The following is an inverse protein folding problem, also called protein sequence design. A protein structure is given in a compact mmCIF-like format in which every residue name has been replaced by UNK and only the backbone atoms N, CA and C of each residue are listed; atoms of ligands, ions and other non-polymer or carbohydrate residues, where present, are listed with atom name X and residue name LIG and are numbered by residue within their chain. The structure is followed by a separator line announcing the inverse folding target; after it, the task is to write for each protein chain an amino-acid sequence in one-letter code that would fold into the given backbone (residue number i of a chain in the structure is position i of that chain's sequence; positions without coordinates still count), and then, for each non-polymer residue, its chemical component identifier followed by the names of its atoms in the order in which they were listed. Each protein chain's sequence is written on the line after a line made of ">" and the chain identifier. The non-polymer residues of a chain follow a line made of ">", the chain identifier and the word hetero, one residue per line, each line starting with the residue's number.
data_IF_407605030854
#
_entry.id   IF_407605030854
#
_cell.length_a   1.000
_cell.length_b   1.000
_cell.length_c   1.000
_cell.angle_alpha   90.00
_cell.angle_beta   90.00
_cell.angle_gamma   90.00
#
_symmetry.space_group_name_H-M   'P 1'
#
loop_
_entity.id
_entity.type
_entity.pdbx_description
1 polymer ?
#
# COMPACT_ATOMS: atom_id res chain seq x y z
N UNK A 1 -6.96 60.80 -8.65
CA UNK A 1 -7.99 60.87 -9.82
C UNK A 1 -8.32 59.53 -9.89
N UNK A 2 -9.70 59.40 -11.14
CA UNK A 2 -10.45 57.98 -11.60
C UNK A 2 -9.21 57.28 -11.90
N UNK A 3 -8.33 57.96 -12.69
CA UNK A 3 -7.15 57.09 -13.40
C UNK A 3 -6.13 56.31 -12.49
N UNK A 4 -5.62 57.10 -11.08
CA UNK A 4 -4.91 56.30 -10.29
C UNK A 4 -5.42 55.26 -9.99
N UNK A 5 -7.09 55.16 -9.60
CA UNK A 5 -7.60 54.32 -8.79
C UNK A 5 -7.91 52.78 -9.50
N UNK A 6 -8.01 52.93 -10.97
CA UNK A 6 -7.72 52.25 -12.08
C UNK A 6 -6.36 51.25 -11.55
N UNK A 7 -5.11 52.48 -12.03
CA UNK A 7 -3.79 51.94 -12.23
C UNK A 7 -4.16 51.29 -10.50
N UNK A 8 -4.07 51.18 -9.40
CA UNK A 8 -3.81 50.68 -8.00
C UNK A 8 -4.41 49.54 -8.04
N UNK A 9 -5.83 49.54 -8.71
CA UNK A 9 -6.56 48.25 -8.81
C UNK A 9 -5.45 47.25 -9.70
N UNK A 10 -5.41 47.74 -11.12
CA UNK A 10 -4.27 46.68 -12.05
C UNK A 10 -3.70 46.37 -11.58
N UNK A 11 -2.52 46.89 -10.56
CA UNK A 11 -1.21 46.99 -9.90
C UNK A 11 -1.48 45.43 -8.57
N UNK A 12 -2.96 45.72 -8.00
CA UNK A 12 -3.16 44.68 -6.95
C UNK A 12 -3.57 43.62 -7.38
N UNK A 13 -4.07 43.62 -8.92
CA UNK A 13 -4.74 42.23 -9.82
C UNK A 13 -3.79 41.75 -9.89
N UNK A 14 -2.60 42.52 -10.62
CA UNK A 14 -1.21 41.82 -10.96
C UNK A 14 -0.12 41.07 -9.82
N UNK A 15 -0.55 41.82 -8.53
CA UNK A 15 -0.05 41.14 -7.58
C UNK A 15 -0.05 39.76 -7.04
N UNK A 16 -1.68 39.74 -7.05
CA UNK A 16 -2.57 38.72 -6.72
C UNK A 16 -2.00 37.36 -7.95
N UNK A 17 -2.18 37.78 -8.68
CA UNK A 17 -1.81 36.80 -10.04
C UNK A 17 -0.30 36.35 -9.89
N UNK A 18 0.77 37.12 -9.98
CA UNK A 18 2.06 36.72 -9.88
C UNK A 18 1.98 35.98 -8.87
N UNK A 19 1.46 35.90 -7.40
CA UNK A 19 1.14 35.19 -6.29
C UNK A 19 0.87 33.60 -6.51
N UNK A 20 -0.48 33.39 -7.34
CA UNK A 20 -0.95 32.32 -7.60
C UNK A 20 -0.35 31.81 -8.48
N UNK A 21 0.49 32.49 -9.78
CA UNK A 21 1.32 31.63 -10.54
C UNK A 21 2.28 30.90 -9.91
N UNK A 22 3.31 31.79 -8.83
CA UNK A 22 4.39 31.41 -8.05
C UNK A 22 4.09 30.20 -7.12
N UNK A 23 2.82 30.34 -6.44
CA UNK A 23 2.19 29.27 -5.61
C UNK A 23 2.13 27.95 -6.70
N UNK A 24 1.47 27.78 -7.88
CA UNK A 24 1.17 26.82 -8.66
C UNK A 24 2.81 26.35 -9.05
N UNK A 25 3.23 26.98 -9.41
CA UNK A 25 5.02 26.77 -9.60
C UNK A 25 5.69 25.68 -8.64
N UNK A 26 5.18 26.42 -7.64
CA UNK A 26 5.67 25.42 -6.22
C UNK A 26 5.03 24.44 -5.77
N UNK A 27 3.89 24.23 -6.18
CA UNK A 27 3.00 22.75 -6.14
C UNK A 27 3.60 21.98 -7.07
N UNK A 28 3.72 22.49 -8.90
CA UNK A 28 3.99 21.78 -9.69
C UNK A 28 5.32 20.76 -9.26
N UNK A 29 6.87 21.53 -8.42
CA UNK A 29 7.57 21.26 -8.09
C UNK A 29 8.09 20.08 -7.43
N UNK A 30 6.90 20.29 -6.38
CA UNK A 30 6.49 19.37 -5.37
C UNK A 30 6.08 18.15 -5.37
N UNK A 31 4.84 18.13 -6.99
CA UNK A 31 4.66 16.78 -6.83
C UNK A 31 5.67 16.16 -7.78
N UNK A 32 6.27 16.55 -8.28
CA UNK A 32 6.86 15.86 -9.14
C UNK A 32 8.44 15.24 -8.41
N UNK A 33 8.22 15.70 -7.18
CA UNK A 33 9.58 15.17 -6.48
C UNK A 33 9.15 14.18 -5.61
N UNK A 34 7.31 13.63 -5.66
CA UNK A 34 6.81 12.60 -4.71
C UNK A 34 6.46 11.80 -5.81
N UNK A 35 7.28 10.85 -6.05
CA UNK A 35 6.92 9.68 -6.92
C UNK A 35 5.52 9.21 -6.59
N UNK A 36 4.95 8.96 -8.03
CA UNK A 36 3.46 8.84 -8.51
C UNK A 36 3.02 7.48 -7.75
N UNK A 37 3.52 6.55 -7.53
CA UNK A 37 3.02 5.24 -7.45
C UNK A 37 3.00 4.64 -5.75
N UNK A 38 2.20 5.99 -5.07
CA UNK A 38 2.43 5.58 -3.38
C UNK A 38 0.96 6.29 -2.65
N UNK A 39 0.18 6.82 -3.93
CA UNK A 39 -1.52 7.17 -3.85
C UNK A 39 -2.20 5.94 -3.88
N UNK A 40 -3.41 5.75 -3.18
CA UNK A 40 -4.91 4.77 -3.49
C UNK A 40 -4.57 5.33 -4.60
N UNK A 41 -5.89 4.68 -5.21
CA UNK A 41 -6.67 4.74 -7.08
C UNK A 41 -7.73 6.02 -6.39
N UNK A 42 -7.90 6.38 -5.32
CA UNK A 42 -9.11 7.35 -5.08
C UNK A 42 -8.36 8.31 -4.42
N UNK A 43 -7.42 8.62 -3.99
CA UNK A 43 -6.45 9.92 -3.43
C UNK A 43 -6.65 10.86 -4.31
N UNK A 44 -6.87 11.97 -4.09
CA UNK A 44 -6.59 13.37 -5.16
C UNK A 44 -5.11 13.41 -5.11
N UNK A 45 -4.90 13.46 -6.68
CA UNK A 45 -3.25 13.72 -7.11
C UNK A 45 -3.11 15.03 -6.14
N UNK A 46 -1.30 15.61 -6.22
CA UNK A 46 -1.41 16.03 -5.74
C UNK A 46 -1.62 17.92 -6.24
N UNK A 47 -1.99 17.73 -7.73
CA UNK A 47 -2.49 18.65 -8.19
C UNK A 47 -3.77 18.94 -8.23
N UNK A 48 -4.57 18.18 -7.42
CA UNK A 48 -6.35 18.08 -6.93
C UNK A 48 -6.50 18.54 -5.71
N UNK A 49 -5.37 18.08 -4.69
CA UNK A 49 -5.80 18.40 -3.06
C UNK A 49 -6.33 20.03 -3.03
N UNK A 50 -7.30 19.76 -2.13
CA UNK A 50 -8.34 21.22 -1.77
C UNK A 50 -8.89 21.65 -2.81
N UNK A 51 -9.02 20.87 -3.95
CA UNK A 51 -9.96 21.34 -5.35
C UNK A 51 -11.40 20.39 -5.41
N UNK A 52 -11.02 19.13 -4.62
CA UNK A 52 -12.08 18.13 -4.78
C UNK A 52 -12.21 17.52 -3.31
N UNK A 53 -12.78 17.01 -2.70
CA UNK A 53 -13.24 16.25 -1.72
C UNK A 53 -12.60 15.26 -1.72
N UNK A 54 -12.09 14.33 -0.97
CA UNK A 54 -11.09 13.12 -0.85
C UNK A 54 -12.03 11.95 -0.69
N UNK A 55 -12.58 10.83 -0.84
CA UNK A 55 -13.03 9.48 -0.19
C UNK A 55 -12.32 9.37 0.81
N UNK A 56 -12.94 9.17 2.18
CA UNK A 56 -12.58 9.27 3.60
C UNK A 56 -12.25 7.88 3.38
N UNK A 57 -11.40 7.64 3.77
CA UNK A 57 -10.59 6.28 4.39
C UNK A 57 -11.58 6.01 5.72
N UNK A 58 -11.92 4.52 5.54
CA UNK A 58 -12.98 4.21 7.09
C UNK A 58 -12.47 4.12 8.14
N UNK A 59 -11.98 4.44 9.36
CA UNK A 59 -11.47 5.05 10.58
C UNK A 59 -11.37 3.37 11.05
N UNK A 60 -11.78 2.33 10.85
CA UNK A 60 -11.48 0.59 10.96
C UNK A 60 -10.75 -0.16 10.28
N UNK A 61 -10.29 0.87 8.82
CA UNK A 61 -9.39 0.43 8.00
C UNK A 61 -7.69 0.86 7.94
N UNK A 62 -7.34 1.27 9.19
CA UNK A 62 -6.32 1.72 9.48
C UNK A 62 -6.06 2.18 10.71
N UNK A 63 -4.84 1.28 11.32
CA UNK A 63 -3.97 1.04 12.65
C UNK A 63 -2.79 2.07 12.89
N UNK A 64 -2.17 2.80 12.01
CA UNK A 64 -1.24 3.38 12.31
C UNK A 64 -0.94 4.87 11.34
N UNK A 65 -1.01 5.83 12.17
CA UNK A 65 -1.07 7.00 11.46
C UNK A 65 -0.27 7.08 10.26
N UNK A 66 -1.05 7.55 9.05
CA UNK A 66 -0.23 7.61 7.44
C UNK A 66 0.69 8.62 7.42
N UNK A 67 1.39 9.26 8.61
CA UNK A 67 2.29 9.99 8.26
C UNK A 67 3.63 9.68 9.36
N UNK A 68 3.56 9.39 10.63
CA UNK A 68 4.02 9.18 11.66
C UNK A 68 4.52 7.87 11.61
N UNK A 69 3.96 6.76 10.90
CA UNK A 69 2.90 5.41 10.90
C UNK A 69 3.37 4.72 13.00
N UNK A 70 3.08 5.75 13.48
CA UNK A 70 2.70 5.16 14.88
C UNK A 70 1.29 4.38 15.18
N UNK A 71 1.26 3.67 15.99
CA UNK A 71 -0.40 3.19 16.03
C UNK A 71 -0.84 3.87 17.03
N UNK A 72 -2.22 3.96 16.56
CA UNK A 72 -3.43 4.67 17.48
C UNK A 72 -3.83 3.77 18.30
N UNK A 73 -4.23 4.95 19.20
CA UNK A 73 -5.00 4.38 20.32
C UNK A 73 -5.66 5.00 21.24
N UNK A 74 -6.69 4.57 21.88
CA UNK A 74 -8.18 5.19 22.16
C UNK A 74 -7.86 6.51 23.26
N UNK A 75 -6.66 6.60 23.90
CA UNK A 75 -6.80 7.31 25.10
C UNK A 75 -5.63 8.62 24.40
N UNK A 76 -4.50 8.13 24.32
CA UNK A 76 -3.59 9.37 23.73
C UNK A 76 -3.06 9.53 21.89
N UNK A 77 -3.36 8.87 21.36
CA UNK A 77 -3.47 8.80 19.99
C UNK A 77 -5.10 8.41 19.14
N UNK A 78 -5.69 9.27 19.18
CA UNK A 78 -7.03 9.28 18.62
C UNK A 78 -6.71 9.52 16.97
N UNK A 79 -7.61 8.91 16.31
CA UNK A 79 -7.71 9.14 14.41
C UNK A 79 -8.63 10.49 14.37
N UNK A 80 -7.93 10.92 13.40
CA UNK A 80 -8.32 12.40 12.41
C UNK A 80 -7.92 12.41 10.88
N UNK A 81 -9.31 12.66 10.31
CA UNK A 81 -8.73 12.78 8.84
C UNK A 81 -8.31 14.02 8.33
N UNK A 82 -7.99 13.92 7.71
CA UNK A 82 -7.19 15.16 6.55
C UNK A 82 -8.07 15.24 5.78
N UNK A 83 -8.75 16.29 5.45
CA UNK A 83 -10.07 16.90 4.72
C UNK A 83 -9.56 17.48 3.82
N UNK A 84 -8.19 17.27 3.01
CA UNK A 84 -7.60 17.63 1.70
C UNK A 84 -6.87 16.19 0.79
N UNK A 85 -6.85 14.88 1.60
CA UNK A 85 -6.03 14.37 1.34
C UNK A 85 -6.97 12.65 2.02
N UNK A 86 -8.05 12.63 2.66
CA UNK A 86 -8.51 11.77 3.27
C UNK A 86 -8.01 10.68 4.25
N UNK A 87 -6.45 10.87 3.88
CA UNK A 87 -5.90 10.22 5.19
C UNK A 87 -5.97 10.53 6.68
N UNK A 88 -6.27 9.49 7.27
CA UNK A 88 -6.25 9.07 8.76
C UNK A 88 -4.68 9.09 9.68
N UNK A 89 -4.95 10.37 10.48
CA UNK A 89 -3.59 10.87 10.99
C UNK A 89 -3.81 10.88 12.57
N UNK A 90 -3.01 11.28 12.83
CA UNK A 90 -3.05 12.05 14.68
C UNK A 90 -3.29 13.05 14.72
N UNK A 91 -3.35 13.63 15.85
CA UNK A 91 -3.66 14.95 16.38
C UNK A 91 -2.08 15.85 16.08
N UNK A 92 -1.17 15.11 16.24
CA UNK A 92 0.28 16.15 16.16
C UNK A 92 0.79 16.06 14.29
N UNK A 93 0.18 15.21 13.89
CA UNK A 93 0.65 14.86 12.43
C UNK A 93 -0.40 16.12 11.65
N UNK A 94 -2.14 16.14 12.06
CA UNK A 94 -2.57 17.28 11.44
C UNK A 94 -2.90 18.83 12.64
N UNK A 95 -2.09 18.98 13.47
CA UNK A 95 -2.75 20.19 14.11
C UNK A 95 -2.57 21.55 12.71
N UNK A 96 -2.45 21.61 11.78
CA UNK A 96 -2.56 22.39 10.65
C UNK A 96 -3.72 22.77 9.98
N UNK A 97 -4.38 24.06 9.80
CA UNK A 97 -5.22 24.09 8.72
C UNK A 97 -5.56 24.81 7.53
N UNK A 98 -5.92 24.40 6.63
CA UNK A 98 -5.64 24.95 5.21
C UNK A 98 -6.71 25.32 5.05
N UNK A 99 -7.09 26.27 3.91
CA UNK A 99 -8.50 26.60 3.08
C UNK A 99 -9.02 25.57 2.00
N UNK A 100 -9.97 25.00 1.66
CA UNK A 100 -9.83 23.92 0.82
C UNK A 100 -10.93 24.88 -0.17
N UNK A 101 -11.04 24.48 -1.37
CA UNK A 101 -11.83 25.37 -2.31
C UNK A 101 -13.00 24.66 -2.16
N UNK A 102 -13.13 23.38 -2.65
CA UNK A 102 -14.31 22.65 -2.80
C UNK A 102 -14.77 22.87 -1.57
N UNK A 103 -14.90 23.06 -0.26
CA UNK A 103 -15.78 23.87 0.62
C UNK A 103 -15.94 25.12 1.06
N UNK A 104 -16.19 25.44 0.29
CA UNK A 104 -16.70 27.32 0.18
C UNK A 104 -15.07 27.67 0.51
N UNK A 105 -14.16 27.53 0.72
CA UNK A 105 -12.46 28.31 1.28
C UNK A 105 -12.58 28.03 2.46
N UNK A 106 -13.61 27.10 3.42
CA UNK A 106 -13.37 27.52 4.89
C UNK A 106 -12.22 25.93 5.41
N UNK A 107 -11.68 26.49 6.25
CA UNK A 107 -10.36 26.50 7.05
C UNK A 107 -10.99 25.13 8.26
N UNK A 108 -10.25 24.30 7.21
CA UNK A 108 -10.41 22.60 7.73
C UNK A 108 -9.15 22.09 7.77
N UNK A 109 -9.21 20.68 8.84
CA UNK A 109 -7.93 20.37 9.11
C UNK A 109 -7.39 19.45 8.19
N UNK A 110 -5.97 19.62 8.12
CA UNK A 110 -5.05 19.06 7.29
C UNK A 110 -3.92 18.32 7.39
N UNK A 111 -3.59 17.46 7.15
CA UNK A 111 -2.06 16.41 7.43
C UNK A 111 -0.66 18.01 7.24
N UNK A 112 -0.12 17.94 7.84
CA UNK A 112 1.29 18.45 7.61
C UNK A 112 1.80 18.76 6.21
N UNK A 113 1.47 17.42 5.38
CA UNK A 113 2.11 17.56 4.09
C UNK A 113 1.27 18.50 3.09
N UNK A 114 -0.12 17.97 3.37
CA UNK A 114 -1.21 18.95 2.57
C UNK A 114 -1.09 20.77 2.84
N UNK A 115 -0.88 20.44 4.04
CA UNK A 115 -0.51 21.96 4.69
C UNK A 115 0.21 22.90 4.30
N UNK A 116 1.23 22.12 3.90
CA UNK A 116 2.88 22.64 3.32
C UNK A 116 2.75 22.63 1.39
N UNK A 117 2.07 21.77 0.77
CA UNK A 117 1.27 21.51 0.01
C UNK A 117 0.76 22.95 -0.61
N UNK A 118 -0.71 23.22 0.16
CA UNK A 118 -2.07 24.37 0.14
C UNK A 118 -1.46 25.56 0.52
N UNK A 119 -0.62 25.49 1.30
CA UNK A 119 -0.20 27.35 2.16
C UNK A 119 1.20 27.47 1.28
N UNK A 120 2.16 26.48 1.05
CA UNK A 120 3.36 26.81 0.60
C UNK A 120 4.37 27.53 1.91
N UNK A 121 3.90 27.30 2.99
CA UNK A 121 4.58 27.37 4.07
C UNK A 121 5.42 26.38 5.01
N UNK A 122 6.62 26.43 5.54
CA UNK A 122 6.97 24.61 6.43
C UNK A 122 6.64 25.47 7.61
N UNK A 123 6.07 24.69 8.03
CA UNK A 123 5.97 25.34 9.78
C UNK A 123 7.22 25.13 10.47
N UNK A 124 7.44 26.24 11.51
CA UNK A 124 9.00 26.35 12.00
C UNK A 124 8.81 25.21 12.70
N UNK A 125 10.61 24.80 13.04
CA UNK A 125 10.50 23.13 13.15
C UNK A 125 10.70 23.30 14.71
N UNK A 126 9.26 23.63 15.58
CA UNK A 126 9.07 22.87 16.37
C UNK A 126 8.43 21.54 17.26
N UNK A 127 9.38 20.55 16.95
CA UNK A 127 9.37 19.15 17.18
C UNK A 127 8.65 18.36 16.62
N UNK A 128 8.07 18.44 15.56
CA UNK A 128 7.48 18.01 14.62
C UNK A 128 8.55 17.42 13.38
N UNK A 129 9.38 15.80 14.26
CA UNK A 129 10.77 15.25 13.05
C UNK A 129 10.04 15.03 11.22
N UNK A 130 10.20 16.32 10.62
CA UNK A 130 9.93 16.29 9.59
C UNK A 130 10.85 15.08 8.89
N UNK A 131 10.29 13.41 8.59
CA UNK A 131 10.90 12.33 7.99
C UNK A 131 10.81 12.59 6.58
N UNK A 132 12.01 14.08 6.50
CA UNK A 132 12.31 14.34 4.92
C UNK A 132 12.93 12.97 4.99
N UNK A 133 12.71 12.00 4.21
CA UNK A 133 13.51 11.12 3.63
C UNK A 133 14.44 10.50 4.48
N UNK A 134 13.52 9.82 5.18
CA UNK A 134 14.31 8.24 5.70
C UNK A 134 13.98 7.01 4.61
N UNK A 135 14.89 6.50 3.94
CA UNK A 135 15.19 5.61 2.65
C UNK A 135 13.81 5.00 3.38
N UNK A 136 13.40 4.43 2.50
CA UNK A 136 11.61 3.88 2.79
C UNK A 136 12.63 2.82 3.02
N UNK A 137 11.88 2.34 3.97
CA UNK A 137 12.04 1.01 4.64
C UNK A 137 11.16 -0.05 4.25
N UNK A 138 12.03 -1.38 3.66
CA UNK A 138 11.59 -2.27 2.94
C UNK A 138 9.96 -2.77 3.34
N UNK A 139 9.36 -2.57 4.47
CA UNK A 139 7.98 -2.77 5.10
C UNK A 139 7.39 -1.53 4.81
N UNK A 140 7.60 -0.23 4.23
CA UNK A 140 6.84 0.62 3.87
C UNK A 140 6.36 0.41 2.38
N UNK A 141 5.60 -0.84 2.59
CA UNK A 141 4.60 -0.84 1.21
C UNK A 141 3.18 -0.55 1.84
N UNK A 142 2.47 0.37 0.67
CA UNK A 142 1.20 0.53 1.32
C UNK A 142 -0.10 -0.65 0.86
N UNK A 143 -0.59 -1.71 1.97
CA UNK A 143 -1.51 -2.40 2.23
C UNK A 143 -2.48 -2.43 0.68
N UNK A 144 -3.18 -1.11 0.18
CA UNK A 144 -4.06 -1.07 -0.80
C UNK A 144 -3.07 -1.61 -2.23
N UNK A 145 -2.12 -0.71 -2.25
CA UNK A 145 -1.40 -1.17 -3.47
C UNK A 145 -0.58 -2.42 -3.76
N UNK A 146 -0.30 -3.28 -2.37
CA UNK A 146 -0.10 -4.90 -2.34
C UNK A 146 -1.19 -5.20 -2.64
N UNK A 147 -2.33 -4.91 -2.50
CA UNK A 147 -3.51 -5.76 -2.47
C UNK A 147 -4.20 -5.45 -3.80
N UNK A 148 -3.71 -5.01 -4.58
CA UNK A 148 -4.22 -4.26 -6.43
C UNK A 148 -3.93 -5.05 -7.07
N UNK A 149 -2.96 -6.11 -7.30
CA UNK A 149 -2.46 -6.47 -8.42
C UNK A 149 -1.42 -7.81 -7.43
N UNK A 150 -2.65 -8.30 -6.16
CA UNK A 150 -2.18 -9.41 -5.18
C UNK A 150 -2.87 -10.61 -5.74
N UNK A 151 -1.51 -12.07 -5.57
CA UNK A 151 -2.05 -13.73 -5.62
C UNK A 151 -3.39 -13.49 -5.10
N UNK A 152 -3.21 -13.14 -3.20
CA UNK A 152 -4.16 -13.27 -2.69
C UNK A 152 -4.36 -12.02 -1.79
N UNK A 153 -5.16 -11.56 -1.11
CA UNK A 153 -5.33 -10.40 -0.09
C UNK A 153 -6.73 -11.23 0.38
N UNK A 154 -6.69 -11.00 2.01
CA UNK A 154 -7.69 -10.98 2.46
C UNK A 154 -7.20 -11.06 4.22
N UNK A 155 -8.25 -10.42 4.97
CA UNK A 155 -8.01 -10.77 7.04
C UNK A 155 -7.86 -12.52 6.61
N UNK A 156 -7.20 -12.75 7.57
CA UNK A 156 -6.88 -13.93 8.66
C UNK A 156 -7.01 -13.35 10.04
N UNK A 157 -7.15 -14.55 10.84
CA UNK A 157 -6.80 -14.85 12.10
C UNK A 157 -5.20 -15.39 12.28
N UNK A 158 -4.48 -14.70 12.90
CA UNK A 158 -3.15 -15.72 13.10
C UNK A 158 -2.80 -15.74 14.59
N UNK A 159 -1.60 -17.02 14.73
CA UNK A 159 -1.30 -17.06 16.01
C UNK A 159 0.27 -17.39 15.94
N UNK A 160 0.89 -17.05 16.73
CA UNK A 160 2.58 -17.23 16.32
C UNK A 160 2.74 -18.26 17.51
N UNK A 161 2.98 -19.42 17.28
CA UNK A 161 3.90 -20.57 18.34
C UNK A 161 4.94 -19.80 19.23
N UNK A 162 4.35 -20.09 20.34
CA UNK A 162 5.93 -19.41 21.95
C UNK A 162 5.60 -17.69 21.57
N UNK A 163 4.62 -17.21 21.00
CA UNK A 163 4.96 -15.65 21.39
C UNK A 163 4.28 -15.35 22.45
N UNK A 164 3.10 -16.10 23.10
CA UNK A 164 2.52 -16.02 24.11
C UNK A 164 1.50 -14.89 23.68
N UNK A 165 1.55 -14.38 22.81
CA UNK A 165 0.60 -13.49 22.40
C UNK A 165 -0.77 -14.44 21.59
N UNK A 166 -2.16 -14.33 22.13
CA UNK A 166 -3.34 -15.32 21.07
C UNK A 166 -3.45 -14.90 19.95
N UNK A 167 -4.79 -15.49 19.82
CA UNK A 167 -5.13 -15.13 18.22
C UNK A 167 -5.11 -13.42 17.55
N UNK A 168 -4.63 -12.94 16.47
CA UNK A 168 -5.17 -11.60 16.15
C UNK A 168 -5.38 -11.54 14.96
N UNK A 169 -6.54 -10.83 14.43
CA UNK A 169 -6.91 -10.57 13.16
C UNK A 169 -5.88 -9.54 12.84
N UNK A 170 -5.39 -9.39 10.99
CA UNK A 170 -4.43 -9.07 10.38
C UNK A 170 -5.07 -9.37 9.37
N UNK A 171 -4.37 -8.08 8.55
CA UNK A 171 -4.78 -7.76 6.56
C UNK A 171 -3.30 -9.12 6.35
N UNK A 172 -3.41 -9.82 5.60
CA UNK A 172 -2.90 -10.76 4.97
C UNK A 172 -2.41 -10.27 3.30
N UNK A 173 -1.33 -10.16 2.26
CA UNK A 173 -1.27 -10.17 1.41
C UNK A 173 0.13 -10.83 0.58
N UNK A 174 -0.44 -11.37 -0.98
CA UNK A 174 1.18 -11.95 -1.20
C UNK A 174 1.29 -11.44 -2.78
N UNK A 175 1.64 -9.53 -2.63
CA UNK A 175 1.58 -9.44 -4.43
C UNK A 175 2.18 -10.52 -5.53
N UNK A 176 1.60 -9.96 -6.87
CA UNK A 176 2.10 -10.84 -7.73
C UNK A 176 3.47 -10.63 -8.35
N UNK A 177 3.78 -9.73 -8.07
CA UNK A 177 5.54 -8.43 -8.26
C UNK A 177 6.26 -9.61 -7.32
N UNK A 178 5.89 -9.97 -6.14
CA UNK A 178 6.91 -10.74 -4.75
C UNK A 178 6.07 -11.85 -4.52
N UNK A 179 5.68 -12.75 -5.16
CA UNK A 179 4.94 -13.84 -4.84
C UNK A 179 5.15 -15.00 -3.33
N UNK A 180 7.11 -14.95 -3.27
CA UNK A 180 7.36 -15.62 -2.32
C UNK A 180 7.31 -14.64 -1.33
N UNK A 181 6.75 -13.58 -1.17
CA UNK A 181 6.90 -13.40 0.37
C UNK A 181 5.35 -12.44 0.72
N UNK A 182 5.35 -13.02 2.02
CA UNK A 182 3.99 -12.49 2.61
C UNK A 182 3.74 -11.58 3.52
N UNK A 183 3.46 -10.75 3.08
CA UNK A 183 2.93 -9.44 3.87
C UNK A 183 1.74 -9.46 5.01
N UNK A 184 2.10 -9.16 5.91
CA UNK A 184 1.03 -9.14 7.20
C UNK A 184 0.92 -7.43 7.59
N UNK A 185 0.00 -6.63 7.58
CA UNK A 185 -0.47 -5.95 8.06
C UNK A 185 -1.58 -5.25 9.06
N UNK A 186 -1.79 -4.19 10.00
CA UNK A 186 -2.97 -4.29 10.72
C UNK A 186 -4.67 -4.07 10.25
N UNK A 187 -4.01 -3.38 9.24
CA UNK A 187 -5.63 -3.19 8.66
C UNK A 187 -4.99 -2.96 7.07
N UNK A 188 -6.17 -2.86 6.00
CA UNK A 188 -6.21 -2.84 4.90
C UNK A 188 -5.79 -1.86 4.10
N UNK A 189 -5.44 -0.25 4.50
CA UNK A 189 -5.36 0.37 4.38
C UNK A 189 -3.85 1.28 4.82
N UNK A 190 -3.37 0.17 6.13
CA UNK A 190 -1.91 0.34 6.60
C UNK A 190 -0.88 0.73 5.38
N UNK A 191 -0.47 2.16 6.05
CA UNK A 191 0.92 2.27 4.35
C UNK A 191 2.19 1.68 4.87
N UNK A 192 2.28 0.67 6.00
CA UNK A 192 3.35 -0.48 6.57
C UNK A 192 2.96 -1.70 7.04
N UNK A 193 3.82 -2.39 6.49
CA UNK A 193 4.21 -4.07 6.56
C UNK A 193 4.37 -3.72 8.37
N UNK A 194 4.00 -4.55 9.64
CA UNK A 194 4.03 -5.06 10.74
C UNK A 194 5.63 -6.32 10.29
N UNK A 195 4.88 -7.08 9.45
CA UNK A 195 5.92 -7.93 9.13
C UNK A 195 6.14 -8.45 7.48
N UNK A 196 7.18 -8.95 7.32
CA UNK A 196 7.35 -9.70 5.62
C UNK A 196 8.18 -11.10 6.06
N UNK A 197 7.29 -11.55 5.65
CA UNK A 197 7.72 -13.26 5.75
C UNK A 197 8.24 -13.93 4.24
N UNK A 198 9.42 -14.32 4.25
CA UNK A 198 9.88 -15.12 3.23
C UNK A 198 8.80 -16.67 2.97
N UNK A 199 8.44 -17.05 2.26
CA UNK A 199 7.80 -17.80 2.43
C UNK A 199 8.33 -19.63 1.40
N UNK A 200 9.68 -19.28 0.90
CA UNK A 200 10.61 -20.44 0.45
C UNK A 200 10.88 -21.40 1.75
N UNK A 201 10.60 -22.66 1.51
CA UNK A 201 10.78 -23.51 2.80
C UNK A 201 9.91 -23.64 3.38
N UNK A 202 8.98 -22.83 3.40
CA UNK A 202 7.45 -23.07 4.10
C UNK A 202 6.62 -24.63 3.82
N UNK A 203 6.97 -25.69 5.01
CA UNK A 203 5.41 -26.58 4.85
C UNK A 203 4.65 -26.17 5.51
N UNK A 204 3.17 -26.59 4.66
CA UNK A 204 2.10 -25.73 4.58
C UNK A 204 1.39 -27.19 5.30
N UNK A 205 0.34 -27.56 6.48
CA UNK A 205 -0.43 -28.68 7.01
C UNK A 205 -1.54 -28.17 7.41
N UNK A 206 -2.29 -29.34 8.12
CA UNK A 206 -3.66 -29.23 8.79
C UNK A 206 -3.44 -29.25 10.37
N UNK A 207 -3.76 -28.76 11.43
CA UNK A 207 -3.57 -28.09 12.46
C UNK A 207 -3.87 -29.79 13.13
N UNK A 208 -2.98 -30.16 14.04
CA UNK A 208 -3.16 -31.31 14.88
C UNK A 208 -4.24 -31.37 15.82
N UNK A 209 -4.80 -32.90 15.65
CA UNK A 209 -6.19 -32.68 17.39
C UNK A 209 -5.35 -32.05 18.27
N UNK A 210 -4.21 -31.95 18.93
CA UNK A 210 -3.43 -31.82 19.93
C UNK A 210 -3.16 -29.77 20.15
N UNK A 211 -3.47 -29.09 19.26
CA UNK A 211 -3.13 -27.94 18.95
C UNK A 211 -4.07 -26.97 20.20
N UNK A 212 -5.15 -27.54 20.54
CA UNK A 212 -6.16 -27.34 21.11
C UNK A 212 -6.62 -26.21 20.35
N UNK A 213 -6.79 -25.87 19.01
CA UNK A 213 -7.62 -25.12 18.11
C UNK A 213 -9.23 -24.97 18.08
N UNK A 214 -9.63 -23.78 18.71
CA UNK A 214 -11.35 -23.66 18.79
C UNK A 214 -11.74 -22.65 17.48
N UNK A 215 -10.63 -22.82 16.62
CA UNK A 215 -11.24 -22.05 15.29
C UNK A 215 -11.66 -22.96 14.14
N UNK A 216 -12.68 -22.84 13.42
CA UNK A 216 -12.30 -23.39 12.46
C UNK A 216 -11.88 -23.16 11.18
N UNK A 217 -11.87 -23.77 10.10
CA UNK A 217 -10.60 -23.42 8.58
C UNK A 217 -9.71 -23.13 9.01
N UNK A 218 -8.69 -23.67 9.60
CA UNK A 218 -7.67 -23.44 10.27
C UNK A 218 -6.18 -24.32 9.36
N UNK A 219 -5.28 -23.47 9.39
CA UNK A 219 -4.37 -24.32 8.57
C UNK A 219 -2.43 -23.62 9.58
N UNK A 220 -1.51 -24.23 9.87
CA UNK A 220 -0.32 -23.74 9.61
C UNK A 220 0.84 -23.67 8.48
N UNK A 221 1.30 -23.28 8.86
CA UNK A 221 2.84 -23.16 8.43
C UNK A 221 4.02 -23.10 8.91
N UNK A 222 5.02 -23.98 8.97
CA UNK A 222 5.81 -24.55 9.62
C UNK A 222 7.37 -24.66 8.72
N UNK A 223 8.37 -23.57 9.53
CA UNK A 223 9.61 -23.30 8.83
C UNK A 223 10.68 -23.83 10.02
N UNK A 224 11.34 -24.38 10.27
CA UNK A 224 12.20 -24.69 11.12
C UNK A 224 11.93 -24.80 12.26
N UNK A 225 12.26 -23.50 13.39
CA UNK A 225 11.54 -23.27 14.49
C UNK A 225 10.21 -22.74 14.97
N UNK A 226 10.00 -21.76 13.33
CA UNK A 226 8.67 -21.06 13.21
C UNK A 226 7.94 -22.00 13.19
N UNK A 227 6.53 -21.61 13.93
CA UNK A 227 4.97 -22.04 12.98
C UNK A 227 3.82 -21.11 13.69
N UNK A 228 3.40 -20.65 12.45
CA UNK A 228 2.50 -19.69 12.46
C UNK A 228 1.17 -20.48 11.87
N UNK A 229 0.31 -20.38 12.80
CA UNK A 229 -1.20 -20.72 13.17
C UNK A 229 -1.82 -20.08 12.08
N UNK A 230 -3.14 -19.86 11.06
CA UNK A 230 -3.88 -19.03 10.56
C UNK A 230 -5.16 -19.93 10.50
N UNK A 231 -6.36 -18.94 10.52
CA UNK A 231 -7.94 -18.99 10.61
C UNK A 231 -8.64 -18.94 9.64
N UNK A 232 -8.95 -18.86 8.41
CA UNK A 232 -9.37 -18.38 7.32
C UNK A 232 -11.26 -18.16 7.81
N UNK A 233 -11.78 -17.55 7.29
CA UNK A 233 -13.54 -17.37 7.92
C UNK A 233 -14.38 -18.09 7.16
N UNK A 234 -13.84 -18.79 5.79
CA UNK A 234 -14.06 -19.86 5.13
C UNK A 234 -13.63 -20.80 4.91
N UNK A 235 -14.14 -21.82 4.21
CA UNK A 235 -13.12 -23.28 3.58
C UNK A 235 -12.89 -22.85 2.10
N UNK A 236 -13.51 -22.40 1.43
CA UNK A 236 -12.99 -21.94 0.18
C UNK A 236 -11.91 -21.44 0.59
N UNK A 237 -11.62 -20.11 1.17
CA UNK A 237 -11.05 -19.18 1.52
C UNK A 237 -9.21 -19.94 2.33
N UNK A 238 -9.93 -20.83 3.30
CA UNK A 238 -8.53 -21.70 3.69
C UNK A 238 -7.73 -22.57 2.88
N UNK A 239 -8.89 -23.42 1.36
CA UNK A 239 -8.04 -24.09 0.65
C UNK A 239 -7.65 -23.02 -0.30
N UNK A 240 -7.67 -21.82 -0.71
CA UNK A 240 -6.97 -20.92 -1.58
C UNK A 240 -5.54 -20.15 -0.97
N UNK A 241 -5.99 -20.14 0.23
CA UNK A 241 -4.39 -19.85 1.13
C UNK A 241 -3.67 -20.89 1.02
N UNK A 242 -3.98 -21.68 1.32
CA UNK A 242 -3.43 -22.89 1.64
C UNK A 242 -2.39 -23.27 0.33
N UNK A 243 -3.37 -23.43 -0.90
CA UNK A 243 -2.59 -23.38 -2.43
C UNK A 243 -1.47 -22.68 -2.59
N UNK A 244 -1.80 -21.14 -2.53
CA UNK A 244 -1.08 -20.16 -2.81
C UNK A 244 0.10 -20.40 -1.97
N UNK A 245 0.25 -20.58 -0.50
CA UNK A 245 1.55 -20.73 0.45
C UNK A 245 2.28 -21.97 0.08
N UNK A 246 1.76 -23.07 -0.32
CA UNK A 246 2.37 -24.04 -0.50
C UNK A 246 2.78 -24.21 -2.24
N UNK A 247 2.75 -23.64 -2.99
CA UNK A 247 3.29 -22.84 -4.31
C UNK A 247 4.33 -22.46 -3.72
N UNK A 248 4.09 -21.57 -3.18
CA UNK A 248 5.43 -20.09 -2.78
C UNK A 248 6.26 -21.35 -2.16
N UNK A 249 5.83 -21.94 -0.78
CA UNK A 249 7.03 -22.71 -0.09
C UNK A 249 7.78 -23.49 -0.92
N UNK A 250 7.77 -23.63 -2.13
CA UNK A 250 8.29 -24.40 -3.30
C UNK A 250 8.72 -23.76 -4.12
N UNK A 251 8.92 -22.43 -3.94
CA UNK A 251 9.67 -21.44 -5.06
C UNK A 251 8.78 -21.83 -6.21
N UNK A 252 7.84 -21.95 -6.72
CA UNK A 252 7.11 -22.08 -7.34
C UNK A 252 6.43 -20.36 -7.96
N UNK A 253 7.02 -19.63 -8.80
CA UNK A 253 6.28 -17.89 -9.07
C UNK A 253 5.01 -18.57 -9.69
N UNK A 254 3.84 -17.33 -9.78
CA UNK A 254 2.51 -17.22 -10.57
C UNK A 254 3.07 -17.10 -11.90
N UNK A 255 2.60 -18.24 -13.12
CA UNK A 255 3.04 -18.28 -14.44
C UNK A 255 2.11 -17.01 -14.84
N UNK A 256 3.49 -15.89 -14.93
CA UNK A 256 2.86 -14.59 -15.60
C UNK A 256 2.98 -14.99 -17.42
N UNK A 257 1.97 -14.72 -18.10
CA UNK A 257 1.83 -14.94 -19.55
C UNK A 257 3.01 -15.18 -20.46
N UNK A 258 3.28 -16.10 -20.80
CA UNK A 258 4.23 -16.49 -22.01
C UNK A 258 3.35 -16.11 -23.10
N UNK A 259 4.03 -15.30 -23.83
CA UNK A 259 3.18 -15.18 -24.91
C UNK A 259 3.74 -16.26 -25.96
N UNK A 260 2.54 -16.70 -26.61
CA UNK A 260 1.98 -18.12 -27.20
C UNK A 260 3.37 -18.02 -28.25
N UNK A 261 3.73 -18.90 -28.32
CA UNK A 261 5.06 -19.51 -29.65
C UNK A 261 4.53 -20.68 -29.73
N UNK A 262 2.93 -20.79 -30.66
CA UNK A 262 2.73 -21.98 -31.18
C UNK A 262 3.82 -23.11 -31.70
N UNK A 263 3.80 -24.32 -30.79
CA UNK A 263 4.05 -25.56 -31.13
C UNK A 263 3.55 -25.50 -32.67
N UNK A 264 4.46 -25.61 -33.55
CA UNK A 264 4.70 -26.68 -34.96
C UNK A 264 5.79 -27.44 -35.16
N UNK A 265 5.00 -29.02 -34.29
CA UNK A 265 5.03 -30.41 -35.42
C UNK A 265 5.97 -30.33 -36.82
N UNK A 266 6.91 -31.04 -36.00
CA UNK A 266 7.76 -31.89 -37.45
C UNK A 266 7.93 -33.17 -36.56
N UNK A 267 6.93 -34.10 -36.49
CA UNK A 267 6.97 -35.59 -36.60
C UNK A 267 6.56 -35.89 -38.17
N UNK A 268 7.89 -36.71 -39.01
CA UNK A 268 7.96 -36.58 -40.34
C UNK A 268 8.77 -37.79 -40.48
N UNK A 269 8.83 -38.68 -40.60
CA UNK A 269 9.58 -40.04 -41.24
C UNK A 269 10.71 -40.48 -41.20
N UNK A 270 10.81 -41.47 -40.34
CA UNK A 270 12.38 -42.63 -40.87
C UNK A 270 11.58 -43.07 -41.96
N UNK A 271 12.28 -43.55 -42.80
CA UNK A 271 12.53 -44.55 -43.57
C UNK A 271 14.24 -45.19 -44.07
N UNK A 272 14.80 -45.93 -44.02
CA UNK A 272 15.85 -46.71 -44.66
C UNK A 272 15.36 -47.07 -46.10
N UNK A 273 16.58 -46.70 -46.09
CA UNK A 273 17.00 -47.46 -47.51
C UNK A 273 18.84 -47.93 -47.82
N UNK A 274 18.87 -49.38 -47.58
CA UNK A 274 20.07 -49.54 -47.45
C UNK A 274 20.23 -49.95 -49.33
N UNK A 275 21.35 -49.71 -50.34
CA UNK A 275 21.64 -50.06 -51.29
C UNK A 275 23.25 -49.68 -51.00
N UNK A 276 23.78 -50.97 -51.69
CA UNK A 276 25.46 -51.41 -51.84
C UNK A 276 25.79 -49.74 -53.62
N UNK A 277 27.31 -50.26 -53.09
CA UNK A 277 28.01 -50.71 -54.14
C UNK A 277 28.50 -49.36 -55.01
N UNK A 278 30.05 -49.18 -55.00
CA UNK A 278 31.03 -48.87 -56.62
C UNK A 278 31.36 -48.17 -57.01
N UNK A 279 32.97 -47.78 -57.04
CA UNK A 279 33.24 -47.19 -57.78
C UNK A 279 33.65 -45.60 -58.02
N UNK A 280 34.48 -44.94 -57.56
CA UNK A 280 36.18 -45.16 -58.33
C UNK A 280 37.18 -44.29 -57.12
#
# INVERSE_FOLDING_TARGET
>A
TEGEKKDWIQAIQATIQRHEQAMESFRQLNCSLRDDQSSPPHSPSCMELGKRAPTPIREKEVTLCMKCQEPFNSITKRRHHCKACGHVVCGKCSEFRARLSYDNNRTNRVCVDCYVTLVGASPSPCGVSSSSQRRRSILEKQASLAAENSVICSFLHHMEKGSGRGWQKAWFVIPENEPLVLYIYGAPQDVKAQRSVPLIGFEISLPESCDRLERRHAFKISQSHLTLYFSAEGEELQRRWMDILSRAGRGEEPLSHQPIIESLEEEGEGLGDEIEGDDT
#
